data_IF_495246241991
#
_entry.id   IF_495246241991
#
_cell.length_a   1.000
_cell.length_b   1.000
_cell.length_c   1.000
_cell.angle_alpha   90.00
_cell.angle_beta   90.00
_cell.angle_gamma   90.00
#
_symmetry.space_group_name_H-M   'P 1'
#
loop_
_entity.id
_entity.type
_entity.pdbx_description
1 polymer ?
#
# COMPACT_ATOMS: atom_id res chain seq x y z
N UNK A 1 28.14 -17.51 -0.64
CA UNK A 1 27.90 -16.52 -0.43
C UNK A 1 28.01 -15.42 -0.96
N UNK A 2 27.71 -14.04 -2.20
CA UNK A 2 28.50 -13.34 -2.79
C UNK A 2 29.76 -12.33 -2.29
N UNK A 3 30.86 -12.49 -3.03
CA UNK A 3 31.25 -11.66 -2.63
C UNK A 3 32.15 -10.56 -3.10
N UNK A 4 31.40 -10.09 -4.58
CA UNK A 4 31.88 -8.86 -5.32
C UNK A 4 30.48 -8.51 -5.76
N UNK A 5 30.46 -7.07 -6.05
CA UNK A 5 29.46 -6.09 -6.43
C UNK A 5 29.25 -6.75 -7.52
N UNK A 6 29.65 -7.30 -8.69
CA UNK A 6 29.07 -7.67 -9.78
C UNK A 6 27.72 -8.82 -9.41
N UNK A 7 28.33 -9.85 -8.63
CA UNK A 7 27.67 -11.15 -8.25
C UNK A 7 26.69 -10.69 -7.74
N UNK A 8 26.35 -9.59 -6.56
CA UNK A 8 25.31 -9.40 -5.39
C UNK A 8 24.31 -8.70 -6.76
N UNK A 9 24.41 -7.68 -7.44
CA UNK A 9 23.94 -6.91 -8.65
C UNK A 9 23.03 -7.83 -9.24
N UNK A 10 23.77 -8.77 -10.06
CA UNK A 10 23.24 -10.18 -10.68
C UNK A 10 22.13 -10.52 -9.78
N UNK A 11 22.75 -10.94 -8.60
CA UNK A 11 21.85 -12.01 -8.06
C UNK A 11 20.68 -11.25 -7.48
N UNK A 12 20.36 -9.71 -7.62
CA UNK A 12 19.22 -8.42 -6.97
C UNK A 12 18.44 -8.21 -8.42
N UNK A 13 19.61 -8.61 -9.56
CA UNK A 13 18.77 -8.21 -10.94
C UNK A 13 18.09 -8.95 -11.51
N UNK A 14 18.41 -10.52 -10.95
CA UNK A 14 17.80 -12.10 -11.47
C UNK A 14 16.71 -12.04 -10.74
N UNK A 15 16.84 -11.67 -8.98
CA UNK A 15 15.64 -11.91 -8.61
C UNK A 15 14.38 -10.74 -9.11
N UNK A 16 14.69 -8.99 -8.86
CA UNK A 16 13.71 -8.70 -9.65
C UNK A 16 13.32 -8.84 -10.82
N UNK A 17 13.74 -9.41 -11.88
CA UNK A 17 13.68 -10.00 -13.71
C UNK A 17 12.44 -11.40 -13.30
N UNK A 18 12.78 -11.75 -12.20
CA UNK A 18 11.71 -13.14 -12.17
C UNK A 18 10.31 -12.76 -12.02
N UNK A 19 9.92 -13.74 -13.22
CA UNK A 19 8.37 -13.70 -13.28
C UNK A 19 7.25 -13.63 -12.15
N UNK A 20 7.72 -14.60 -10.99
CA UNK A 20 6.90 -14.17 -9.90
C UNK A 20 7.06 -13.49 -8.99
N UNK A 21 8.49 -12.59 -8.91
CA UNK A 21 8.37 -11.40 -8.01
C UNK A 21 7.86 -10.18 -9.26
N UNK A 22 7.52 -9.72 -10.14
CA UNK A 22 7.62 -9.61 -11.39
C UNK A 22 5.66 -9.32 -11.04
N UNK A 23 5.15 -10.19 -11.78
CA UNK A 23 3.55 -10.33 -10.94
C UNK A 23 3.45 -9.87 -9.26
N UNK A 24 4.00 -10.05 -8.41
CA UNK A 24 3.75 -9.31 -7.17
C UNK A 24 4.10 -8.11 -7.40
N UNK A 25 4.92 -7.69 -7.83
CA UNK A 25 5.55 -6.04 -8.04
C UNK A 25 4.39 -5.75 -8.80
N UNK A 26 3.57 -5.79 -9.79
CA UNK A 26 2.89 -5.38 -10.59
C UNK A 26 1.33 -5.13 -9.44
N UNK A 27 1.24 -6.46 -8.63
CA UNK A 27 0.20 -6.12 -7.82
C UNK A 27 -0.02 -5.10 -6.75
N UNK A 28 1.63 -4.84 -5.98
CA UNK A 28 2.08 -3.83 -4.94
C UNK A 28 1.73 -2.89 -5.94
N UNK A 29 2.03 -2.43 -7.29
CA UNK A 29 1.83 -1.44 -8.08
C UNK A 29 0.11 -0.68 -8.03
N UNK A 30 -0.78 -1.45 -8.78
CA UNK A 30 -2.08 -1.89 -8.90
C UNK A 30 -2.54 -1.48 -7.39
N UNK A 31 -2.31 -1.86 -6.15
CA UNK A 31 -2.65 -1.91 -5.04
C UNK A 31 -2.41 -0.30 -4.31
N UNK A 32 -1.03 -0.03 -4.45
CA UNK A 32 -0.54 1.41 -4.48
C UNK A 32 -1.97 2.77 -5.26
N UNK A 33 -2.33 1.89 -6.36
CA UNK A 33 -2.82 3.09 -7.54
C UNK A 33 -4.43 3.49 -6.93
N UNK A 34 -4.10 2.18 -6.16
CA UNK A 34 -5.87 2.44 -5.75
C UNK A 34 -5.62 3.51 -4.17
N UNK A 35 -4.66 2.94 -3.45
CA UNK A 35 -4.14 4.29 -2.44
C UNK A 35 -4.32 5.81 -3.11
N UNK A 36 -3.50 6.13 -4.59
CA UNK A 36 -3.44 7.04 -4.83
C UNK A 36 -4.21 7.64 -5.27
N UNK A 37 -5.31 7.05 -5.72
CA UNK A 37 -6.34 7.78 -6.48
C UNK A 37 -5.57 7.81 -7.73
N UNK A 38 -4.88 6.80 -8.37
CA UNK A 38 -4.53 7.39 -9.98
C UNK A 38 -5.98 7.35 -10.77
N UNK A 39 -6.18 8.80 -11.55
CA UNK A 39 -7.64 9.44 -11.89
C UNK A 39 -7.73 8.30 -12.91
N UNK A 40 -8.78 7.39 -12.82
CA UNK A 40 -9.75 6.89 -13.80
C UNK A 40 -10.16 7.43 -15.21
N UNK A 41 -10.01 6.87 -16.05
CA UNK A 41 -10.44 7.68 -17.38
C UNK A 41 -11.06 6.40 -18.25
N UNK A 42 -12.47 7.00 -18.54
CA UNK A 42 -13.70 6.48 -18.73
C UNK A 42 -13.56 6.61 -20.28
N UNK A 43 -12.91 6.94 -21.20
CA UNK A 43 -12.36 7.54 -22.32
C UNK A 43 -13.19 8.71 -22.74
N UNK A 44 -13.03 8.74 -24.44
CA UNK A 44 -14.05 9.74 -25.25
C UNK A 44 -14.97 10.00 -25.01
N UNK A 45 -15.92 11.19 -24.53
CA UNK A 45 -16.94 11.67 -24.60
C UNK A 45 -18.20 10.98 -23.90
N UNK A 46 -17.00 10.53 -22.35
CA UNK A 46 -17.64 9.92 -20.72
C UNK A 46 -17.17 11.24 -19.79
N UNK A 47 -17.26 11.15 -18.99
CA UNK A 47 -17.14 12.26 -17.52
C UNK A 47 -16.51 11.45 -16.95
N UNK A 48 -15.27 11.30 -16.87
CA UNK A 48 -14.17 10.51 -15.72
C UNK A 48 -14.62 10.91 -14.30
N UNK A 49 -14.92 9.52 -13.70
CA UNK A 49 -14.89 9.99 -12.06
C UNK A 49 -14.01 8.96 -11.34
N UNK A 50 -13.19 9.37 -10.33
CA UNK A 50 -12.35 7.95 -9.98
C UNK A 50 -13.18 8.25 -8.13
N UNK A 51 -13.75 7.20 -7.71
CA UNK A 51 -13.64 7.04 -6.48
C UNK A 51 -12.73 7.00 -5.81
N UNK A 52 -12.87 7.90 -4.50
CA UNK A 52 -11.97 8.35 -3.17
C UNK A 52 -12.19 6.73 -2.19
N UNK A 53 -13.32 6.06 -2.10
CA UNK A 53 -13.45 5.30 -1.28
C UNK A 53 -12.79 4.29 -1.21
N UNK A 54 -11.16 3.84 -1.65
CA UNK A 54 -10.13 3.20 -1.29
C UNK A 54 -9.52 3.80 -0.48
N UNK A 55 -8.86 4.86 -1.00
CA UNK A 55 -8.06 5.71 -0.05
C UNK A 55 -8.78 5.78 1.57
N UNK A 56 -10.12 6.09 1.60
CA UNK A 56 -11.02 5.84 3.12
C UNK A 56 -11.02 5.51 3.53
N UNK A 57 -10.91 3.78 2.83
CA UNK A 57 -10.59 2.66 3.19
C UNK A 57 -9.54 2.14 4.16
N UNK A 58 -8.11 2.73 3.40
CA UNK A 58 -6.78 2.65 4.05
C UNK A 58 -6.38 3.51 4.96
N UNK A 59 -6.76 4.12 5.01
CA UNK A 59 -6.40 5.67 5.95
C UNK A 59 -7.16 5.13 7.13
N UNK A 60 -8.41 4.68 7.03
CA UNK A 60 -9.00 4.25 8.57
C UNK A 60 -8.25 3.05 9.13
N UNK A 61 -8.27 2.03 7.68
CA UNK A 61 -7.60 0.71 8.63
C UNK A 61 -5.91 1.58 9.48
N UNK A 62 -5.10 1.82 8.66
CA UNK A 62 -3.94 2.78 8.61
C UNK A 62 -4.11 3.44 10.05
N UNK A 63 -5.14 3.85 10.22
CA UNK A 63 -5.22 4.81 11.25
C UNK A 63 -5.66 4.11 12.85
N UNK A 64 -6.37 2.79 12.56
CA UNK A 64 -6.69 2.06 13.41
C UNK A 64 -5.69 0.89 13.83
N UNK A 65 -4.63 0.57 13.16
CA UNK A 65 -3.89 0.15 13.17
C UNK A 65 -2.55 0.72 13.70
N UNK A 66 -2.77 1.97 13.87
CA UNK A 66 -1.78 2.87 14.54
C UNK A 66 -2.51 3.18 15.70
N UNK A 67 -3.08 2.99 15.89
CA UNK A 67 -4.17 3.35 17.60
C UNK A 67 -3.81 2.44 18.17
N UNK A 68 -4.08 1.04 18.20
CA UNK A 68 -3.63 0.17 18.59
C UNK A 68 -2.66 0.10 19.80
N UNK A 69 -2.95 -0.63 21.15
CA UNK A 69 -2.07 -0.55 22.10
C UNK A 69 -1.04 -1.93 21.94
N UNK A 70 0.41 -1.74 21.57
CA UNK A 70 1.32 -2.66 21.81
C UNK A 70 1.52 -3.07 23.10
N UNK A 71 1.38 -4.39 23.52
CA UNK A 71 1.25 -4.99 24.89
C UNK A 71 2.30 -6.36 24.59
N UNK A 72 3.47 -5.78 25.25
CA UNK A 72 4.67 -7.16 25.48
C UNK A 72 4.23 -8.04 26.66
N UNK A 73 4.40 -9.01 26.43
CA UNK A 73 3.97 -9.67 27.84
C UNK A 73 5.16 -10.81 27.57
N UNK A 74 6.08 -11.17 28.96
CA UNK A 74 6.33 -12.41 29.10
C UNK A 74 5.83 -13.58 29.21
N UNK A 75 5.17 -14.31 28.75
CA UNK A 75 4.60 -15.66 29.09
C UNK A 75 4.92 -16.40 30.26
N UNK A 76 4.04 -16.89 31.46
CA UNK A 76 4.32 -17.10 33.00
C UNK A 76 4.68 -18.83 32.67
N UNK A 77 4.07 -19.04 31.53
CA UNK A 77 4.59 -20.45 31.10
C UNK A 77 6.43 -20.80 30.85
N UNK A 78 6.86 -19.88 30.28
CA UNK A 78 7.96 -20.06 29.26
C UNK A 78 9.19 -20.01 30.66
N UNK A 79 8.47 -18.79 31.70
CA UNK A 79 9.73 -18.87 32.80
C UNK A 79 9.52 -19.88 33.98
N UNK A 80 8.54 -20.69 33.51
CA UNK A 80 8.47 -21.16 35.28
C UNK A 80 8.18 -20.44 36.07
N UNK A 81 7.38 -19.14 36.04
CA UNK A 81 6.95 -17.98 36.59
C UNK A 81 6.26 -18.53 37.95
N UNK A 82 6.72 -18.96 38.95
CA UNK A 82 6.36 -19.35 39.99
C UNK A 82 6.73 -18.42 41.86
N UNK A 83 7.89 -17.61 41.31
CA UNK A 83 7.69 -16.60 42.49
C UNK A 83 7.56 -14.98 42.09
N UNK A 84 8.05 -14.77 43.30
CA UNK A 84 7.91 -12.78 43.15
C UNK A 84 9.26 -12.47 42.43
N UNK A 85 9.90 -13.13 42.40
CA UNK A 85 11.18 -12.45 42.01
C UNK A 85 11.52 -13.21 39.80
N UNK A 86 11.12 -13.70 40.23
CA UNK A 86 10.62 -13.87 38.45
C UNK A 86 9.93 -13.00 37.40
N UNK A 87 8.59 -13.04 38.63
CA UNK A 87 7.75 -11.73 37.91
C UNK A 87 8.20 -10.34 37.91
N UNK A 88 9.65 -10.33 38.77
CA UNK A 88 10.45 -8.75 38.78
C UNK A 88 11.00 -8.98 37.35
N UNK A 89 11.72 -10.29 37.22
CA UNK A 89 12.84 -10.06 35.88
C UNK A 89 11.68 -10.18 34.87
N UNK A 90 10.58 -10.69 34.19
CA UNK A 90 10.08 -10.95 33.74
C UNK A 90 9.51 -8.86 33.28
N UNK A 91 9.32 -8.73 33.94
CA UNK A 91 8.84 -7.06 34.13
C UNK A 91 9.93 -6.10 33.36
N UNK A 92 11.09 -6.53 34.01
CA UNK A 92 12.11 -5.90 33.75
C UNK A 92 12.24 -6.15 32.22
N UNK A 93 12.38 -7.45 31.32
CA UNK A 93 12.64 -8.00 30.21
C UNK A 93 11.32 -7.17 29.37
N UNK A 94 10.43 -6.90 30.05
CA UNK A 94 9.08 -5.82 28.95
C UNK A 94 9.63 -4.41 28.95
N UNK A 95 10.11 -3.80 30.04
CA UNK A 95 10.67 -3.09 30.25
C UNK A 95 11.66 -2.66 29.72
N UNK A 96 12.19 -3.37 29.61
CA UNK A 96 14.13 -3.48 28.55
C UNK A 96 13.04 -3.10 27.02
N UNK A 97 12.42 -4.10 26.53
CA UNK A 97 11.65 -4.04 24.84
C UNK A 97 11.13 -2.86 24.85
N UNK A 98 10.24 -2.07 25.70
CA UNK A 98 9.77 -1.23 25.60
C UNK A 98 10.79 0.43 25.35
N UNK A 99 11.73 0.25 26.47
CA UNK A 99 12.86 1.01 26.19
C UNK A 99 13.72 1.16 24.79
N UNK A 100 13.97 -0.22 24.50
CA UNK A 100 14.79 -0.34 23.02
C UNK A 100 13.57 -0.06 21.62
N UNK A 101 12.56 0.44 21.89
CA UNK A 101 11.73 0.43 20.29
C UNK A 101 11.09 1.84 20.49
N UNK A 102 11.36 2.64 21.81
CA UNK A 102 11.28 4.10 22.16
C UNK A 102 12.44 4.44 21.66
N UNK A 103 13.76 4.11 21.79
CA UNK A 103 15.17 4.36 21.75
C UNK A 103 15.25 4.29 19.67
N UNK A 104 14.42 3.83 19.18
CA UNK A 104 14.20 3.38 17.85
C UNK A 104 13.50 4.50 17.60
N UNK A 105 12.43 4.61 18.11
CA UNK A 105 11.32 5.72 17.09
C UNK A 105 11.89 7.08 17.66
N UNK A 106 12.83 7.20 18.43
CA UNK A 106 13.51 8.64 18.90
C UNK A 106 14.37 8.94 18.12
N UNK A 107 15.05 7.69 16.97
CA UNK A 107 16.14 8.03 15.91
C UNK A 107 14.95 8.44 14.68
N UNK A 108 14.18 7.33 14.34
CA UNK A 108 13.57 7.68 13.11
C UNK A 108 12.85 8.87 12.85
N UNK A 109 11.85 9.29 14.29
CA UNK A 109 11.97 10.74 14.06
C UNK A 109 12.33 11.66 13.92
N UNK A 110 13.78 11.84 13.83
CA UNK A 110 15.29 12.38 14.02
C UNK A 110 15.28 12.28 12.02
N UNK A 111 14.58 11.57 11.36
CA UNK A 111 14.95 11.31 10.10
C UNK A 111 14.00 12.04 8.83
N UNK A 112 14.42 13.00 8.41
CA UNK A 112 13.01 13.98 7.71
C UNK A 112 12.19 12.71 6.65
N UNK A 113 10.78 13.43 7.70
CA UNK A 113 9.59 12.36 6.84
C UNK A 113 9.40 10.93 6.70
N UNK A 114 10.13 10.64 8.14
CA UNK A 114 9.77 8.73 8.34
C UNK A 114 8.83 9.03 9.84
N UNK A 115 8.17 7.87 9.71
CA UNK A 115 7.09 7.74 10.57
C UNK A 115 7.86 6.52 11.63
N UNK A 116 6.58 6.98 12.79
CA UNK A 116 7.46 6.01 14.00
C UNK A 116 7.56 4.46 13.45
N UNK A 117 8.17 3.43 13.75
CA UNK A 117 8.19 2.13 13.55
C UNK A 117 7.19 1.72 12.76
N UNK A 118 5.92 1.40 14.21
CA UNK A 118 4.32 0.85 14.21
C UNK A 118 4.06 1.45 13.11
N UNK A 119 4.11 2.76 12.31
CA UNK A 119 3.16 3.61 11.67
C UNK A 119 3.65 3.11 10.05
N UNK A 120 4.82 2.83 9.98
CA UNK A 120 5.75 2.41 8.84
C UNK A 120 5.32 0.79 8.95
N UNK A 121 5.40 -0.27 9.52
CA UNK A 121 4.68 -1.22 9.47
C UNK A 121 3.07 -1.37 9.02
N UNK A 122 1.75 -0.32 10.47
CA UNK A 122 0.84 -0.26 9.73
C UNK A 122 0.51 -0.10 8.09
N UNK A 123 1.34 0.99 8.08
CA UNK A 123 1.43 1.50 6.39
C UNK A 123 1.38 0.43 5.52
N UNK A 124 2.78 -0.58 5.44
CA UNK A 124 2.93 -1.29 4.72
C UNK A 124 1.93 -2.58 4.50
N UNK A 125 2.02 -3.26 6.03
CA UNK A 125 1.14 -3.90 5.83
C UNK A 125 -0.66 -4.13 5.13
N UNK A 126 -0.91 -2.92 5.42
CA UNK A 126 -1.82 -2.83 5.12
C UNK A 126 -2.04 -2.60 3.25
N UNK A 127 -1.44 -1.70 2.72
CA UNK A 127 -1.27 -1.27 1.06
C UNK A 127 -0.35 -2.15 0.54
N UNK A 128 0.69 -3.02 0.76
CA UNK A 128 1.67 -3.84 0.36
C UNK A 128 1.20 -5.02 0.47
N UNK A 129 0.35 -5.34 1.96
CA UNK A 129 0.54 -6.64 2.29
C UNK A 129 1.67 -7.06 2.78
N UNK A 130 2.59 -6.54 2.69
CA UNK A 130 3.98 -7.49 2.94
C UNK A 130 4.92 -5.87 3.59
N UNK A 131 5.87 -6.26 4.12
CA UNK A 131 7.31 -5.44 4.79
C UNK A 131 8.61 -6.46 5.23
N UNK A 132 9.47 -5.78 5.00
CA UNK A 132 10.82 -6.11 5.75
C UNK A 132 11.36 -5.40 6.94
N UNK A 133 11.43 -6.31 8.03
CA UNK A 133 12.47 -5.78 9.37
C UNK A 133 13.80 -5.97 8.82
N UNK A 134 14.55 -5.29 9.41
CA UNK A 134 16.16 -4.87 9.64
C UNK A 134 16.04 -4.85 10.77
N UNK A 135 16.14 -5.67 12.05
CA UNK A 135 17.07 -5.54 13.11
C UNK A 135 18.52 -6.12 13.42
N UNK A 136 18.77 -5.00 14.47
CA UNK A 136 20.41 -5.70 14.44
C UNK A 136 20.57 -4.23 15.66
N UNK A 137 21.80 -5.13 16.13
CA UNK A 137 22.31 -3.96 17.83
C UNK A 137 24.01 -4.11 17.47
N UNK A 138 23.75 -2.40 17.41
CA UNK A 138 25.40 -2.21 17.38
C UNK A 138 26.09 -1.53 18.08
N UNK A 139 27.24 -1.38 18.27
CA UNK A 139 28.10 -0.37 19.12
C UNK A 139 28.16 1.14 18.50
N UNK A 140 28.02 2.00 18.98
CA UNK A 140 28.55 3.11 18.00
C UNK A 140 30.38 3.44 18.66
N UNK A 141 30.88 4.51 18.09
CA UNK A 141 32.24 4.89 18.26
C UNK A 141 31.78 5.06 20.28
N UNK A 142 31.49 5.86 20.53
CA UNK A 142 31.29 5.75 22.10
C UNK A 142 31.11 4.87 22.90
N UNK A 143 31.16 3.42 22.53
CA UNK A 143 31.14 2.25 23.14
C UNK A 143 29.19 2.37 23.38
N UNK A 144 28.54 3.13 23.68
CA UNK A 144 26.77 3.11 23.01
C UNK A 144 26.64 1.79 22.65
N UNK A 145 25.77 0.86 23.27
CA UNK A 145 24.62 -0.40 22.21
C UNK A 145 23.59 0.51 21.63
N UNK A 146 23.40 0.17 20.85
CA UNK A 146 22.20 1.16 20.09
C UNK A 146 21.24 -0.01 19.27
N UNK A 147 20.21 -0.66 19.89
CA UNK A 147 18.87 -1.07 19.00
C UNK A 147 18.70 -0.19 17.55
N UNK A 148 18.66 -0.92 16.04
CA UNK A 148 18.18 -0.68 15.05
C UNK A 148 17.40 -1.33 14.35
N UNK A 149 15.82 -0.76 14.61
CA UNK A 149 14.89 -1.77 14.21
C UNK A 149 14.23 -0.73 12.29
N UNK A 150 15.00 -1.12 11.36
CA UNK A 150 14.48 -0.67 10.51
C UNK A 150 13.25 -1.37 9.41
N UNK A 151 12.10 -0.59 9.32
CA UNK A 151 11.15 -1.12 8.05
C UNK A 151 11.30 -0.71 6.81
N UNK A 152 11.60 -1.72 5.75
CA UNK A 152 11.76 -1.60 4.35
C UNK A 152 10.49 -1.90 3.82
N UNK A 153 10.35 -1.00 2.72
CA UNK A 153 9.34 -1.29 1.92
C UNK A 153 9.76 -2.39 1.04
N UNK A 154 8.63 -3.75 0.84
CA UNK A 154 9.08 -5.01 0.42
C UNK A 154 9.74 -4.86 -1.18
N UNK A 155 8.71 -4.23 -1.90
CA UNK A 155 8.80 -3.63 -3.30
C UNK A 155 10.38 -3.29 -3.92
N UNK A 156 10.93 -2.56 -2.93
CA UNK A 156 12.38 -2.79 -2.73
C UNK A 156 13.57 -3.84 -2.56
N UNK A 157 13.24 -4.72 -1.96
CA UNK A 157 13.98 -5.55 -1.18
C UNK A 157 13.98 -6.86 -2.01
N UNK A 158 15.03 -7.20 -2.19
CA UNK A 158 15.40 -8.58 -3.25
C UNK A 158 16.26 -9.51 -1.82
N UNK A 159 15.37 -11.16 -2.09
CA UNK A 159 16.06 -12.14 -1.41
C UNK A 159 16.26 -13.21 -1.39
N UNK A 160 17.27 -14.07 -1.36
CA UNK A 160 17.21 -15.27 -1.29
C UNK A 160 16.74 -16.35 -0.09
N UNK A 161 15.94 -17.25 -0.43
CA UNK A 161 15.32 -18.27 0.89
C UNK A 161 16.64 -19.31 0.93
N UNK A 162 16.28 -19.78 2.00
CA UNK A 162 17.68 -21.20 2.14
C UNK A 162 16.30 -21.78 3.29
N UNK A 163 17.20 -22.65 4.16
CA UNK A 163 16.25 -23.68 4.95
C UNK A 163 16.02 -23.28 6.54
N UNK A 164 17.38 -22.52 6.57
CA UNK A 164 16.66 -21.88 8.50
C UNK A 164 16.76 -20.17 8.31
N UNK A 165 15.78 -20.00 6.79
CA UNK A 165 15.28 -18.25 6.38
C UNK A 165 16.10 -17.78 5.14
N UNK A 166 16.39 -16.63 5.21
CA UNK A 166 17.20 -15.96 4.53
C UNK A 166 18.70 -16.36 4.29
N UNK A 167 18.98 -16.71 3.16
CA UNK A 167 20.22 -16.64 2.77
C UNK A 167 20.92 -15.27 2.67
N UNK A 168 20.39 -14.38 1.92
CA UNK A 168 20.84 -13.08 1.81
C UNK A 168 19.80 -12.25 1.75
N UNK A 169 19.41 -10.64 1.94
CA UNK A 169 18.65 -9.97 1.72
C UNK A 169 19.29 -8.48 0.74
N UNK A 170 18.70 -8.21 0.15
CA UNK A 170 19.19 -6.86 -0.22
C UNK A 170 17.96 -5.48 -0.50
N UNK A 171 18.00 -4.50 0.11
CA UNK A 171 17.43 -2.94 -0.07
C UNK A 171 18.11 -2.39 -1.11
N UNK A 172 16.75 -2.13 -1.89
CA UNK A 172 17.87 -1.23 -2.67
C UNK A 172 16.81 0.86 -2.88
N UNK A 173 17.94 1.64 -2.30
CA UNK A 173 17.30 3.06 -2.66
C UNK A 173 17.73 3.99 -3.38
N UNK A 174 17.18 4.82 -3.71
CA UNK A 174 17.52 5.67 -4.62
C UNK A 174 18.35 7.27 -3.61
N UNK A 175 19.60 7.60 -3.74
CA UNK A 175 19.92 8.66 -2.97
C UNK A 175 20.67 9.62 -3.58
N UNK A 176 20.73 11.05 -3.36
CA UNK A 176 21.47 12.19 -4.03
C UNK A 176 22.87 12.21 -3.48
N UNK A 177 23.43 12.81 -4.27
CA UNK A 177 25.22 13.13 -4.40
C UNK A 177 25.44 13.60 -2.74
N UNK A 178 24.82 14.33 -2.35
CA UNK A 178 25.08 14.76 -0.97
C UNK A 178 24.82 14.14 0.12
N UNK A 179 23.45 12.80 -0.03
CA UNK A 179 23.37 12.41 0.91
C UNK A 179 24.34 11.10 1.01
N UNK A 180 24.86 10.48 -0.03
CA UNK A 180 26.07 9.66 -0.48
C UNK A 180 27.44 10.05 0.53
N UNK A 181 27.49 11.50 0.49
CA UNK A 181 28.62 12.31 1.01
C UNK A 181 28.39 12.46 2.60
N UNK A 182 27.10 12.27 3.20
CA UNK A 182 26.99 12.29 4.36
C UNK A 182 26.90 10.79 4.97
N UNK A 183 26.08 10.31 4.89
CA UNK A 183 26.17 8.85 4.97
C UNK A 183 26.99 7.82 4.84
N UNK A 184 27.94 8.10 3.47
CA UNK A 184 29.22 7.35 3.12
C UNK A 184 30.69 8.20 3.34
N UNK A 185 30.71 9.12 3.11
CA UNK A 185 31.76 9.80 3.57
C UNK A 185 32.30 9.53 1.70
N UNK A 186 31.45 9.50 0.47
CA UNK A 186 31.93 9.70 -0.60
C UNK A 186 31.90 10.69 -1.32
N UNK A 187 33.00 10.99 -1.80
CA UNK A 187 32.48 12.35 -2.81
C UNK A 187 32.38 12.08 -4.27
N UNK A 188 31.04 11.73 -4.45
CA UNK A 188 30.82 11.54 -5.98
C UNK A 188 30.53 12.42 -7.17
N UNK A 189 31.60 13.12 -7.15
CA UNK A 189 31.50 14.21 -8.34
C UNK A 189 31.91 14.07 -9.43
N UNK A 190 31.76 12.40 -9.85
CA UNK A 190 31.61 12.39 -11.66
C UNK A 190 30.16 12.05 -11.42
N UNK A 191 28.90 12.07 -10.49
CA UNK A 191 27.59 11.75 -11.54
C UNK A 191 26.79 13.43 -11.20
N UNK A 192 26.24 13.43 -12.22
CA UNK A 192 25.76 15.27 -12.59
C UNK A 192 24.51 15.21 -11.29
N UNK A 193 24.92 16.38 -11.07
CA UNK A 193 24.25 17.17 -9.63
C UNK A 193 22.99 16.55 -9.37
N UNK A 194 21.71 16.48 -10.34
CA UNK A 194 20.49 15.76 -10.31
C UNK A 194 20.12 14.40 -10.81
N UNK A 195 21.34 13.65 -10.62
CA UNK A 195 21.07 12.21 -11.25
C UNK A 195 20.70 11.86 -9.46
N UNK A 196 19.83 10.73 -9.65
CA UNK A 196 19.94 9.94 -8.45
C UNK A 196 20.58 8.97 -8.58
N UNK A 197 21.43 8.44 -7.06
CA UNK A 197 22.19 6.79 -7.44
C UNK A 197 21.90 6.09 -7.24
N UNK A 198 21.82 4.61 -7.60
CA UNK A 198 21.14 3.25 -6.61
C UNK A 198 21.92 2.91 -5.82
N UNK A 199 21.56 3.16 -4.20
CA UNK A 199 22.20 2.12 -3.22
C UNK A 199 21.79 0.67 -2.92
N UNK A 200 22.37 -0.32 -2.70
CA UNK A 200 22.18 -1.70 -2.23
C UNK A 200 23.04 -1.90 -1.00
N UNK A 201 22.13 -2.11 0.28
CA UNK A 201 22.27 -2.55 1.48
C UNK A 201 21.68 -3.93 1.79
N UNK A 202 23.19 -4.56 1.38
CA UNK A 202 23.37 -6.03 1.35
C UNK A 202 23.39 -6.47 2.44
N UNK A 203 22.85 -8.00 2.97
CA UNK A 203 22.77 -8.58 4.39
C UNK A 203 23.33 -9.88 3.81
N UNK A 204 23.72 -10.89 4.47
CA UNK A 204 24.13 -12.46 3.96
C UNK A 204 23.80 -12.80 5.52
N UNK A 205 23.91 -13.98 6.07
CA UNK A 205 24.19 -14.78 7.22
C UNK A 205 25.71 -14.35 7.99
N UNK A 206 26.50 -13.85 7.36
CA UNK A 206 27.90 -13.58 7.77
C UNK A 206 28.41 -12.47 7.88
N UNK A 207 27.82 -11.89 7.00
CA UNK A 207 28.60 -10.33 6.21
C UNK A 207 27.58 -9.39 5.99
N UNK A 208 27.76 -7.76 5.51
CA UNK A 208 26.94 -6.97 5.63
C UNK A 208 27.80 -6.02 4.67
N UNK A 209 27.42 -4.98 3.62
CA UNK A 209 27.88 -4.49 2.74
C UNK A 209 27.01 -3.56 2.44
N UNK A 210 27.09 -2.39 2.09
CA UNK A 210 26.42 -1.01 1.05
C UNK A 210 27.08 -0.70 -0.07
N UNK A 211 27.19 -1.35 -1.18
CA UNK A 211 26.79 -0.67 -2.53
C UNK A 211 26.59 0.72 -3.29
N UNK A 212 27.53 1.56 -3.43
CA UNK A 212 26.57 3.00 -3.82
C UNK A 212 27.54 3.27 -5.59
N UNK A 213 26.48 3.15 -6.48
CA UNK A 213 26.79 2.95 -7.67
C UNK A 213 27.08 1.72 -8.07
N UNK A 214 28.48 1.68 -8.75
CA UNK A 214 29.49 1.07 -9.22
C UNK A 214 30.60 0.09 -8.15
N UNK A 215 30.63 1.09 -6.52
CA UNK A 215 31.40 1.03 -5.72
C UNK A 215 31.31 0.52 -4.35
N UNK A 216 32.12 0.03 -3.26
CA UNK A 216 31.51 -0.08 -2.40
C UNK A 216 31.36 1.45 -1.64
N UNK A 217 30.09 1.88 -0.98
CA UNK A 217 30.38 2.51 0.13
C UNK A 217 30.37 2.24 1.58
N UNK A 218 30.27 0.83 1.77
CA UNK A 218 30.47 0.13 2.75
C UNK A 218 31.18 -0.87 2.74
N UNK A 219 32.50 -1.89 2.95
CA UNK A 219 33.24 -2.91 2.42
C UNK A 219 32.25 -4.26 3.00
N UNK A 220 32.40 -5.31 2.26
CA UNK A 220 31.63 -6.52 2.82
C UNK A 220 32.36 -6.85 4.28
N UNK A 221 31.47 -6.29 5.01
CA UNK A 221 32.77 -6.67 6.83
C UNK A 221 31.60 -7.59 7.31
N UNK A 222 32.62 -8.80 7.64
CA UNK A 222 31.53 -9.46 8.71
C UNK A 222 30.60 -9.27 9.93
N UNK A 223 29.85 -9.46 10.49
CA UNK A 223 28.62 -8.88 11.47
C UNK A 223 28.54 -10.04 12.35
N UNK A 224 29.17 -11.15 12.35
CA UNK A 224 29.31 -11.99 13.88
C UNK A 224 27.40 -12.51 14.34
N UNK A 225 26.67 -12.31 12.92
CA UNK A 225 24.94 -12.61 14.03
C UNK A 225 25.04 -14.17 13.76
N UNK A 226 25.63 -14.93 12.56
CA UNK A 226 25.15 -15.89 12.04
C UNK A 226 23.91 -16.44 11.43
N UNK A 227 23.38 -15.11 11.26
CA UNK A 227 21.86 -15.09 10.50
C UNK A 227 21.80 -13.86 10.01
N UNK A 228 20.95 -13.68 8.80
CA UNK A 228 20.79 -12.90 8.00
C UNK A 228 19.48 -11.66 8.79
N UNK A 229 20.23 -10.77 9.59
CA UNK A 229 19.17 -9.51 10.30
C UNK A 229 17.96 -9.26 9.58
N UNK A 230 17.57 -9.98 8.42
CA UNK A 230 16.51 -9.36 7.83
C UNK A 230 15.37 -10.51 8.11
N UNK A 231 14.21 -9.91 8.39
CA UNK A 231 12.91 -10.72 8.57
C UNK A 231 11.83 -10.32 7.20
N UNK A 232 11.43 -11.07 6.20
CA UNK A 232 10.19 -10.94 4.85
C UNK A 232 9.18 -11.67 6.08
N UNK A 233 8.21 -10.12 5.99
CA UNK A 233 6.72 -10.86 7.04
C UNK A 233 5.15 -10.48 5.77
N UNK A 234 4.70 -11.03 5.68
CA UNK A 234 3.67 -11.15 4.85
C UNK A 234 2.00 -11.42 5.88
N UNK A 235 1.43 -10.53 5.30
CA UNK A 235 -0.27 -10.22 5.64
C UNK A 235 -0.67 -11.69 5.74
N UNK A 236 -1.68 -11.94 6.38
CA UNK A 236 -2.26 -13.25 6.18
C UNK A 236 -1.37 -14.80 6.41
N UNK A 237 -2.08 -15.49 5.95
CA UNK A 237 -1.90 -16.98 6.63
C UNK A 237 -1.74 -18.15 4.99
N UNK A 238 -1.86 -17.22 4.03
CA UNK A 238 -1.60 -17.93 3.03
C UNK A 238 -0.17 -18.70 2.56
N UNK A 239 -0.59 -20.12 2.78
CA UNK A 239 1.17 -20.75 2.31
C UNK A 239 1.51 -20.12 0.77
N UNK A 240 2.74 -20.64 0.20
CA UNK A 240 3.36 -21.20 -0.64
C UNK A 240 2.23 -22.10 -1.54
N UNK A 241 1.73 -21.49 -2.36
CA UNK A 241 0.86 -22.58 -3.17
C UNK A 241 1.30 -22.64 -4.88
N UNK A 242 1.79 -24.12 -5.20
CA UNK A 242 1.89 -24.08 -6.88
C UNK A 242 0.65 -24.48 -7.66
N UNK A 243 0.67 -24.09 -8.60
CA UNK A 243 -0.37 -24.36 -9.86
C UNK A 243 0.45 -25.21 -10.83
N UNK A 244 -0.82 -25.42 -11.65
CA UNK A 244 -0.03 -26.15 -13.00
C UNK A 244 1.25 -25.45 -13.57
N UNK A 245 1.72 -26.87 -13.53
CA UNK A 245 3.73 -26.51 -14.32
C UNK A 245 4.15 -25.78 -13.19
N UNK A 246 4.32 -26.22 -12.17
CA UNK A 246 4.88 -25.39 -10.75
C UNK A 246 5.19 -24.01 -11.13
N UNK A 247 4.09 -23.21 -11.48
CA UNK A 247 3.83 -22.09 -11.43
C UNK A 247 3.44 -21.50 -10.46
N UNK A 248 4.99 -20.77 -9.79
CA UNK A 248 4.42 -20.35 -8.30
C UNK A 248 3.27 -19.40 -8.23
N UNK A 249 2.37 -19.28 -7.51
CA UNK A 249 1.55 -18.12 -7.31
C UNK A 249 2.11 -17.20 -5.90
N UNK A 250 3.27 -16.71 -5.82
CA UNK A 250 3.71 -15.39 -5.11
C UNK A 250 3.03 -14.73 -5.33
N UNK A 251 2.31 -14.02 -6.79
CA UNK A 251 1.11 -13.26 -6.14
C UNK A 251 -0.18 -12.88 -5.55
N UNK A 252 -0.42 -13.92 -5.03
CA UNK A 252 -1.19 -13.93 -3.63
C UNK A 252 -0.68 -14.66 -2.41
N UNK A 253 0.10 -14.12 -2.20
CA UNK A 253 1.16 -14.11 -1.17
C UNK A 253 1.67 -12.85 -0.09
N UNK A 254 0.30 -12.45 0.71
CA UNK A 254 0.92 -10.63 1.09
C UNK A 254 -0.23 -10.41 0.75
N UNK A 255 -1.23 -10.34 0.76
CA UNK A 255 -2.50 -9.89 0.34
C UNK A 255 -2.57 -8.97 0.81
N UNK A 256 -2.74 -7.27 0.32
CA UNK A 256 -3.30 -6.02 1.35
C UNK A 256 -5.12 -6.02 1.25
N UNK A 257 -5.31 -5.44 1.95
CA UNK A 257 -6.34 -4.99 2.79
C UNK A 257 -7.48 -4.54 1.19
N UNK A 258 -6.67 -4.23 -0.06
CA UNK A 258 -7.92 -4.34 -1.13
C UNK A 258 -7.81 -5.26 -1.95
N UNK A 259 -7.09 -6.32 -1.74
CA UNK A 259 -7.33 -7.92 -2.29
C UNK A 259 -8.97 -8.57 -2.34
N UNK A 260 -9.67 -7.88 -1.34
CA UNK A 260 -11.31 -8.17 -1.88
C UNK A 260 -12.13 -7.13 -2.63
N UNK A 261 -11.58 -5.94 -2.71
CA UNK A 261 -12.40 -5.08 -3.50
C UNK A 261 -11.55 -4.31 -4.54
N UNK A 262 -10.26 -5.26 -5.14
CA UNK A 262 -9.86 -4.74 -6.33
C UNK A 262 -9.91 -4.66 -7.44
N UNK A 263 -10.75 -5.91 -7.78
CA UNK A 263 -12.24 -5.66 -9.25
C UNK A 263 -13.26 -4.76 -9.23
N UNK A 264 -13.71 -4.67 -7.53
CA UNK A 264 -14.84 -3.27 -7.78
C UNK A 264 -14.64 -2.25 -7.72
N UNK A 265 -13.84 -1.59 -7.21
CA UNK A 265 -13.08 -0.10 -7.48
C UNK A 265 -13.37 0.54 -8.49
N UNK A 266 -12.64 -0.47 -9.71
CA UNK A 266 -13.04 0.11 -11.20
C UNK A 266 -14.16 -0.23 -11.71
N UNK A 267 -15.09 -0.85 -11.25
CA UNK A 267 -16.40 -1.20 -11.72
C UNK A 267 -17.28 0.10 -11.04
N UNK A 268 -16.95 -0.03 -10.04
CA UNK A 268 -17.42 1.62 -9.19
C UNK A 268 -17.40 2.55 -9.76
N UNK A 269 -15.70 3.34 -10.26
CA UNK A 269 -15.95 4.41 -10.73
C UNK A 269 -16.31 4.34 -12.20
N UNK A 270 -16.12 3.31 -12.79
CA UNK A 270 -16.59 3.63 -14.54
C UNK A 270 -18.65 3.90 -14.26
N UNK A 271 -19.29 3.20 -13.40
CA UNK A 271 -21.04 2.95 -13.27
C UNK A 271 -21.07 4.64 -12.75
N UNK A 272 -20.34 5.14 -12.04
CA UNK A 272 -20.26 6.81 -11.83
C UNK A 272 -20.18 8.00 -12.44
N UNK A 273 -19.33 7.25 -13.15
CA UNK A 273 -18.71 7.75 -14.36
C UNK A 273 -19.78 7.80 -16.10
N UNK A 274 -20.09 6.66 -15.84
CA UNK A 274 -21.86 6.40 -16.86
C UNK A 274 -22.77 6.97 -16.58
N UNK A 275 -23.06 7.59 -14.96
CA UNK A 275 -23.87 7.99 -14.38
C UNK A 275 -23.75 9.60 -14.78
N UNK A 276 -22.69 10.09 -14.13
CA UNK A 276 -22.34 11.89 -14.22
C UNK A 276 -22.47 12.19 -15.86
N UNK A 277 -22.59 11.17 -17.30
CA UNK A 277 -22.16 11.12 -18.14
C UNK A 277 -23.50 11.51 -19.14
N UNK A 278 -24.62 10.81 -18.29
CA UNK A 278 -26.39 10.77 -18.41
C UNK A 278 -26.64 11.89 -17.97
N UNK A 279 -25.85 12.16 -16.33
CA UNK A 279 -27.07 13.43 -16.01
C UNK A 279 -26.14 14.90 -17.07
N UNK A 280 -24.79 14.78 -16.93
CA UNK A 280 -24.97 15.92 -18.02
C UNK A 280 -25.65 16.10 -19.45
N UNK A 281 -25.42 15.06 -20.07
CA UNK A 281 -26.51 14.92 -20.96
C UNK A 281 -28.48 15.42 -20.84
N UNK A 282 -28.14 14.93 -19.26
CA UNK A 282 -29.79 15.80 -19.22
C UNK A 282 -29.29 17.30 -18.77
N UNK A 283 -28.62 17.77 -18.66
CA UNK A 283 -28.43 18.95 -18.07
C UNK A 283 -28.53 20.15 -19.51
N UNK A 284 -27.66 19.76 -20.79
CA UNK A 284 -27.87 20.42 -22.12
C UNK A 284 -28.24 18.94 -23.02
N UNK A 285 -29.51 19.07 -22.50
CA UNK A 285 -29.56 17.78 -24.07
C UNK A 285 -29.39 18.18 -25.53
N UNK A 286 -29.23 17.24 -26.42
CA UNK A 286 -28.79 17.33 -27.49
C UNK A 286 -30.04 17.98 -28.19
N UNK A 287 -29.95 18.80 -29.38
CA UNK A 287 -31.76 19.69 -29.66
C UNK A 287 -31.44 18.98 -31.41
N UNK A 288 -32.14 18.28 -31.43
CA UNK A 288 -32.70 18.30 -33.47
C UNK A 288 -33.77 19.10 -33.74
N UNK A 289 -32.85 19.10 -34.66
CA UNK A 289 -33.31 20.43 -35.52
C UNK A 289 -33.84 19.56 -37.01
N UNK A 290 -35.21 19.46 -36.80
CA UNK A 290 -35.96 19.12 -38.42
C UNK A 290 -36.44 20.29 -39.23
N UNK A 291 -35.69 19.80 -40.33
CA UNK A 291 -35.63 20.51 -41.60
C UNK A 291 -36.22 19.94 -42.48
N UNK A 292 -37.19 20.56 -43.86
CA UNK A 292 -37.81 20.01 -45.13
C UNK A 292 -36.77 19.18 -45.74
N UNK A 293 -35.76 19.85 -45.60
CA UNK A 293 -34.61 19.59 -46.57
C UNK A 293 -33.63 18.63 -45.60
N UNK A 294 -33.48 19.13 -44.72
CA UNK A 294 -32.60 18.05 -43.81
C UNK A 294 -31.38 18.06 -43.76
N UNK A 295 -30.97 19.41 -44.48
CA UNK A 295 -29.51 19.49 -44.74
C UNK A 295 -28.81 21.15 -43.84
N UNK A 296 -29.59 21.55 -42.81
CA UNK A 296 -29.52 22.90 -42.56
C UNK A 296 -29.25 22.53 -40.59
N UNK A 297 -27.62 22.66 -40.27
CA UNK A 297 -27.23 22.34 -38.89
C UNK A 297 -27.54 23.45 -38.34
N UNK A 298 -28.21 23.47 -36.92
CA UNK A 298 -28.42 24.71 -36.20
C UNK A 298 -27.10 25.73 -36.03
N UNK A 299 -26.76 26.45 -36.19
CA UNK A 299 -25.79 27.25 -36.11
C UNK A 299 -25.17 28.09 -34.81
N UNK A 300 -25.87 27.82 -33.82
CA UNK A 300 -26.16 28.61 -32.74
C UNK A 300 -26.46 27.69 -31.85
N UNK A 301 -25.47 27.86 -30.87
CA UNK A 301 -25.28 27.09 -28.78
C UNK A 301 -26.95 27.84 -28.41
N UNK A 302 -27.89 27.11 -28.82
CA UNK A 302 -29.04 27.63 -27.78
C UNK A 302 -28.91 28.01 -26.28
N UNK A 303 -27.86 27.00 -25.96
CA UNK A 303 -27.17 27.25 -24.62
C UNK A 303 -26.69 28.39 -23.88
N UNK A 304 -25.91 28.90 -24.67
CA UNK A 304 -25.17 29.73 -24.89
C UNK A 304 -26.05 31.44 -25.32
N UNK A 305 -27.59 31.79 -25.81
CA UNK A 305 -28.01 32.53 -25.88
C UNK A 305 -28.34 32.90 -24.54
N UNK A 306 -28.05 34.27 -24.21
CA UNK A 306 -28.80 34.45 -23.16
C UNK A 306 -30.43 34.31 -22.65
N UNK A 307 -30.58 33.68 -21.73
CA UNK A 307 -31.90 33.27 -21.24
C UNK A 307 -32.85 34.00 -21.80
N UNK A 308 -33.59 33.34 -22.86
CA UNK A 308 -34.40 34.19 -23.80
C UNK A 308 -34.59 34.31 -25.00
N UNK A 309 -33.24 34.41 -25.97
CA UNK A 309 -33.69 34.24 -27.13
C UNK A 309 -34.51 33.81 -27.97
N UNK A 310 -35.26 34.35 -28.88
CA UNK A 310 -35.77 34.00 -30.32
C UNK A 310 -35.24 33.54 -31.59
N UNK A 311 -35.06 31.85 -31.62
CA UNK A 311 -33.93 31.48 -32.68
C UNK A 311 -34.78 31.64 -34.09
N UNK A 312 -35.06 32.49 -34.86
CA UNK A 312 -35.66 32.30 -36.22
C UNK A 312 -35.77 30.72 -36.90
N UNK A 313 -36.82 30.25 -36.90
CA UNK A 313 -37.54 29.15 -37.78
C UNK A 313 -38.05 29.66 -38.68
N UNK A 314 -37.81 28.68 -39.48
CA UNK A 314 -38.98 28.71 -41.06
C UNK A 314 -40.25 27.63 -40.97
N UNK A 315 -41.49 28.15 -41.80
CA UNK A 315 -42.43 27.18 -41.36
C UNK A 315 -42.48 25.86 -41.56
N UNK A 316 -42.42 25.18 -40.99
CA UNK A 316 -42.23 23.47 -40.68
C UNK A 316 -41.40 23.13 -40.27
N UNK A 317 -40.56 24.03 -39.82
CA UNK A 317 -39.29 23.39 -39.06
C UNK A 317 -39.79 23.78 -37.01
N UNK A 318 -38.97 22.60 -36.86
CA UNK A 318 -38.84 22.19 -35.64
C UNK A 318 -37.92 21.78 -34.72
N UNK A 319 -37.29 22.43 -33.45
CA UNK A 319 -36.46 22.21 -32.38
C UNK A 319 -36.94 21.60 -31.09
N UNK A 320 -36.71 20.10 -31.38
CA UNK A 320 -36.69 19.27 -30.04
C UNK A 320 -35.80 18.73 -29.65
N UNK A 321 -35.66 19.00 -28.19
CA UNK A 321 -34.71 18.57 -27.33
C UNK A 321 -34.81 16.70 -27.48
N UNK A 322 -34.06 16.36 -27.75
CA UNK A 322 -33.90 14.78 -28.16
C UNK A 322 -33.60 14.40 -26.70
N UNK A 323 -34.50 13.51 -25.77
CA UNK A 323 -34.92 12.71 -24.65
C UNK A 323 -33.42 12.43 -24.56
N UNK A 324 -32.77 12.65 -23.86
CA UNK A 324 -31.54 12.30 -23.15
C UNK A 324 -31.64 11.00 -23.25
N UNK A 325 -30.74 9.37 -22.90
CA UNK A 325 -31.22 8.16 -22.19
C UNK A 325 -30.91 8.08 -21.31
N UNK A 326 -32.53 8.04 -20.57
CA UNK A 326 -32.98 7.56 -18.81
C UNK A 326 -31.27 6.52 -18.66
N UNK A 327 -31.47 6.27 -17.40
CA UNK A 327 -30.58 5.19 -16.93
C UNK A 327 -32.09 4.27 -16.75
N UNK A 328 -31.44 2.61 -17.10
CA UNK A 328 -32.42 2.01 -16.87
C UNK A 328 -33.06 1.75 -15.50
N UNK A 329 -34.02 0.98 -15.23
CA UNK A 329 -34.72 0.83 -13.76
C UNK A 329 -33.84 0.47 -13.06
N UNK A 330 -33.28 -1.13 -13.73
CA UNK A 330 -32.33 -1.59 -12.93
C UNK A 330 -31.12 -0.62 -12.15
N UNK A 331 -31.15 0.06 -12.48
CA UNK A 331 -29.13 0.76 -12.06
C UNK A 331 -29.02 0.66 -10.58
N UNK A 332 -30.37 1.20 -9.77
CA UNK A 332 -30.16 1.22 -8.45
C UNK A 332 -30.18 -0.16 -7.91
N UNK A 333 -31.01 -1.05 -8.71
CA UNK A 333 -30.34 -2.54 -7.77
C UNK A 333 -29.04 -2.97 -8.17
N UNK A 334 -28.31 -2.31 -9.48
CA UNK A 334 -26.93 -2.48 -9.65
C UNK A 334 -25.74 -1.76 -8.23
N UNK A 335 -26.83 -0.78 -8.36
CA UNK A 335 -25.78 0.04 -6.72
C UNK A 335 -25.31 -0.51 -5.84
N UNK A 336 -26.66 -1.66 -5.93
CA UNK A 336 -26.75 -1.87 -4.21
C UNK A 336 -26.23 -3.15 -4.19
N UNK A 337 -25.89 -3.97 -5.77
CA UNK A 337 -25.36 -4.93 -5.43
C UNK A 337 -23.60 -4.44 -5.11
N UNK A 338 -23.12 -3.72 -5.74
CA UNK A 338 -21.72 -3.09 -6.06
C UNK A 338 -21.51 -2.41 -4.83
N UNK A 339 -22.11 -1.73 -3.89
CA UNK A 339 -21.75 -1.23 -2.52
C UNK A 339 -21.95 -2.66 -1.71
N UNK A 340 -22.89 -3.70 -2.02
CA UNK A 340 -22.80 -4.83 -1.00
C UNK A 340 -21.85 -5.42 -0.82
N UNK A 341 -20.87 -5.60 -2.08
CA UNK A 341 -19.86 -6.21 -2.49
C UNK A 341 -18.56 -5.47 -1.87
N UNK A 342 -19.18 -4.27 -2.35
CA UNK A 342 -17.80 -3.17 -1.40
C UNK A 342 -17.67 -3.32 0.31
N UNK A 343 -18.71 -3.13 0.82
CA UNK A 343 -19.18 -3.37 2.07
C UNK A 343 -18.62 -4.49 2.89
N UNK A 344 -19.13 -5.90 2.22
CA UNK A 344 -18.09 -6.82 2.39
C UNK A 344 -17.06 -7.17 2.24
N UNK A 345 -16.46 -6.78 1.57
CA UNK A 345 -14.94 -6.45 1.22
C UNK A 345 -13.79 -5.58 2.06
N UNK A 346 -14.79 -4.54 2.96
CA UNK A 346 -14.17 -3.13 3.81
C UNK A 346 -14.75 -3.45 4.64
N UNK A 347 -15.26 -2.30 5.52
CA UNK A 347 -16.00 -1.58 6.24
C UNK A 347 -17.67 -1.68 6.57
N UNK A 348 -18.24 -2.03 7.37
CA UNK A 348 -19.34 -1.20 7.19
C UNK A 348 -19.13 -0.09 7.28
N UNK A 349 -20.49 0.55 6.85
CA UNK A 349 -21.30 2.08 6.64
C UNK A 349 -21.00 2.78 7.67
N UNK A 350 -21.21 2.19 9.06
CA UNK A 350 -21.48 2.69 10.58
C UNK A 350 -20.04 2.35 11.37
N UNK A 351 -19.01 2.24 10.93
CA UNK A 351 -17.63 2.80 11.16
C UNK A 351 -17.17 3.40 10.67
N UNK A 352 -17.69 4.62 9.49
CA UNK A 352 -17.47 5.70 8.46
C UNK A 352 -18.48 6.97 9.58
N UNK A 353 -19.01 6.77 10.28
CA UNK A 353 -20.10 7.24 10.84
C UNK A 353 -21.10 7.50 10.36
N UNK A 354 -21.27 7.05 9.02
CA UNK A 354 -23.07 6.97 8.58
C UNK A 354 -23.68 5.95 9.22
N UNK A 355 -24.66 6.12 9.75
CA UNK A 355 -25.70 5.32 10.57
C UNK A 355 -27.23 6.03 9.64
N UNK A 356 -27.63 4.74 8.59
CA UNK A 356 -28.91 5.22 8.15
C UNK A 356 -29.75 5.29 9.22
N UNK A 357 -29.75 4.05 9.76
CA UNK A 357 -30.47 3.32 10.80
C UNK A 357 -30.38 3.22 12.08
N UNK A 358 -31.14 3.24 13.07
CA UNK A 358 -31.16 2.81 14.16
C UNK A 358 -30.21 1.47 15.00
N UNK A 359 -28.77 1.50 15.24
CA UNK A 359 -28.36 -0.46 15.18
C UNK A 359 -28.75 -0.76 16.62
N UNK A 360 -29.10 -2.01 16.89
CA UNK A 360 -29.52 -2.39 18.18
C UNK A 360 -27.76 -2.64 18.47
N UNK A 361 -27.81 -2.91 19.87
CA UNK A 361 -26.52 -2.91 20.49
C UNK A 361 -25.41 -4.93 19.90
N UNK A 362 -26.59 -5.66 20.13
CA UNK A 362 -26.22 -6.92 19.14
C UNK A 362 -25.41 -6.99 17.80
N UNK A 363 -26.36 -5.55 17.26
CA UNK A 363 -25.76 -5.60 15.68
C UNK A 363 -24.36 -4.77 15.45
N UNK A 364 -24.72 -3.68 16.58
CA UNK A 364 -23.21 -3.16 16.67
C UNK A 364 -21.99 -4.14 17.14
N UNK A 365 -21.92 -5.46 18.26
CA UNK A 365 -20.97 -6.35 18.49
C UNK A 365 -20.45 -6.93 16.86
N UNK A 366 -21.77 -7.31 16.31
CA UNK A 366 -21.11 -7.79 15.10
C UNK A 366 -20.56 -7.12 14.04
N UNK A 367 -20.79 -5.77 14.22
CA UNK A 367 -20.05 -4.98 13.10
C UNK A 367 -18.48 -4.56 14.08
N UNK A 368 -18.60 -5.16 14.59
CA UNK A 368 -17.32 -4.91 15.57
C UNK A 368 -16.35 -6.56 14.96
N UNK A 369 -16.78 -7.40 15.58
CA UNK A 369 -16.48 -8.64 14.90
C UNK A 369 -16.27 -8.61 13.32
N UNK A 370 -16.69 -8.10 12.23
CA UNK A 370 -16.20 -7.95 11.11
C UNK A 370 -15.22 -6.66 10.75
N UNK A 371 -14.85 -5.66 11.55
CA UNK A 371 -13.60 -4.93 11.54
C UNK A 371 -12.63 -5.77 11.94
N UNK A 372 -13.00 -6.67 12.37
CA UNK A 372 -11.69 -7.39 13.37
C UNK A 372 -11.32 -8.65 12.32
N UNK A 373 -11.82 -9.29 11.21
CA UNK A 373 -11.46 -9.96 10.30
C UNK A 373 -10.58 -9.67 9.38
N UNK A 374 -10.71 -7.87 9.00
CA UNK A 374 -10.32 -7.27 7.97
C UNK A 374 -8.87 -6.99 8.72
N UNK A 375 -8.67 -6.17 9.87
CA UNK A 375 -7.42 -6.12 10.55
C UNK A 375 -6.74 -6.95 11.10
N UNK A 376 -7.24 -8.41 11.55
CA UNK A 376 -6.57 -9.22 11.89
C UNK A 376 -5.31 -9.51 11.14
N UNK A 377 -5.24 -10.33 10.14
CA UNK A 377 -3.81 -10.46 9.14
C UNK A 377 -2.83 -9.23 9.26
N UNK A 378 -3.09 -7.94 9.40
CA UNK A 378 -2.29 -6.88 9.58
C UNK A 378 -1.80 -7.15 10.70
N UNK A 379 -2.73 -6.84 12.13
CA UNK A 379 -2.49 -7.06 13.44
C UNK A 379 -1.32 -8.08 13.96
N UNK A 380 -1.55 -9.34 12.96
CA UNK A 380 -0.46 -10.67 13.26
C UNK A 380 0.60 -10.47 12.38
N UNK A 381 0.73 -9.88 10.92
CA UNK A 381 1.72 -9.66 10.73
C UNK A 381 2.60 -8.38 11.38
N UNK A 382 2.59 -7.43 12.30
CA UNK A 382 2.49 -6.35 13.49
C UNK A 382 3.32 -6.81 14.27
N UNK A 383 2.46 -8.04 14.91
CA UNK A 383 3.06 -9.18 16.13
C UNK A 383 3.84 -9.78 15.67
N UNK A 384 4.21 -10.23 14.39
CA UNK A 384 5.69 -11.84 14.16
C UNK A 384 6.49 -10.58 13.82
N UNK A 385 6.37 -9.09 13.28
CA UNK A 385 7.09 -8.50 13.57
C UNK A 385 8.15 -8.32 14.65
N UNK A 386 7.54 -7.74 15.58
CA UNK A 386 7.86 -7.84 17.21
C UNK A 386 8.35 -9.06 18.17
N UNK A 387 8.29 -10.36 17.05
CA UNK A 387 8.63 -11.21 17.71
C UNK A 387 9.75 -11.82 17.27
N UNK A 388 10.37 -11.47 16.08
CA UNK A 388 11.01 -11.92 15.57
C UNK A 388 12.76 -11.02 15.54
N UNK A 389 12.24 -9.87 15.63
CA UNK A 389 13.31 -8.59 15.98
C UNK A 389 12.90 -8.26 17.48
#
# INVERSE_FOLDING_TARGET
MFSEIGDIKSAVGRFRNDTAWLSLRSRWNTDYNLYRLLPYDAGSGYISYTTNAPRVFADKVVALLVSSNLVIRVPSDVMGILTDDDRRKASNIERFNYGVLSINDDRLIRIPNMPMLKTQMAWYAAIRGAFAIRDYVYKNEKGKTIPRFDCWDIYNVAYGEGEDGLLWAAHTRKITASQAKSEFGMDITTFATDRLIDVVDYWDKEKYGVIVGDTWGIDLTPHNLDYCPVAIIRCGAQPPVWQDNYQYTAVHQGESIFAPIRGIAPILSKTLSDHLTVVRRGVKPPLAHYTIDNREILDVDIYQVNKGANVPMRIGERIEPILPPSMPTDTESLYQIIGGEWQRGSFPHSTYGEVGIRLSGFAINQLQGSIETVLQPCLEAMSRAYKIG
#
